data_IF_120281252824
#
_entry.id   IF_120281252824
#
_cell.length_a   1.000
_cell.length_b   1.000
_cell.length_c   1.000
_cell.angle_alpha   90.00
_cell.angle_beta   90.00
_cell.angle_gamma   90.00
#
_symmetry.space_group_name_H-M   'P 1'
#
loop_
_entity.id
_entity.type
_entity.pdbx_description
1 polymer ?
#
# COMPACT_ATOMS: atom_id res chain seq x y z
N UNK A 1 11.80 -2.07 -44.09
CA UNK A 1 12.19 -1.94 -41.92
C UNK A 1 13.68 -0.79 -42.00
N UNK A 2 14.87 -0.53 -42.42
CA UNK A 2 15.39 0.28 -41.92
C UNK A 2 15.38 1.79 -42.62
N UNK A 3 14.61 1.42 -43.86
CA UNK A 3 14.51 2.44 -44.95
C UNK A 3 13.35 3.11 -45.06
N UNK A 4 11.78 2.53 -44.13
CA UNK A 4 10.88 2.81 -43.48
C UNK A 4 11.29 4.04 -42.45
N UNK A 5 12.36 3.04 -41.42
CA UNK A 5 12.39 3.95 -40.49
C UNK A 5 13.15 5.47 -40.91
N UNK A 6 14.05 5.49 -41.62
CA UNK A 6 14.61 6.58 -42.50
C UNK A 6 13.63 7.68 -42.94
N UNK A 7 12.82 7.07 -43.66
CA UNK A 7 11.74 7.66 -44.21
C UNK A 7 11.12 8.96 -43.14
N UNK A 8 10.26 7.85 -42.12
CA UNK A 8 9.74 8.41 -40.99
C UNK A 8 10.53 9.67 -40.31
N UNK A 9 11.84 9.21 -40.29
CA UNK A 9 12.75 9.99 -39.33
C UNK A 9 13.00 11.03 -40.22
N UNK A 10 12.84 12.04 -41.51
CA UNK A 10 12.98 12.62 -42.16
C UNK A 10 11.73 13.59 -42.31
N UNK A 11 10.73 12.78 -42.08
CA UNK A 11 9.05 13.30 -42.05
C UNK A 11 8.80 14.25 -41.15
N UNK A 12 9.42 13.75 -39.81
CA UNK A 12 9.17 14.18 -38.51
C UNK A 12 10.23 15.58 -38.28
N UNK A 13 11.37 15.44 -39.32
CA UNK A 13 12.56 17.07 -38.85
C UNK A 13 11.20 17.80 -39.84
N UNK A 14 11.25 17.31 -40.90
CA UNK A 14 10.38 18.41 -41.94
C UNK A 14 9.23 18.93 -40.82
N UNK A 15 8.53 18.13 -40.42
CA UNK A 15 7.44 18.51 -39.82
C UNK A 15 7.87 19.80 -38.84
N UNK A 16 8.62 19.54 -38.21
CA UNK A 16 9.34 20.41 -37.00
C UNK A 16 9.63 21.78 -37.54
N UNK A 17 10.65 21.59 -38.68
CA UNK A 17 10.84 22.91 -39.30
C UNK A 17 9.62 23.85 -39.69
N UNK A 18 8.87 23.05 -40.40
CA UNK A 18 7.38 24.58 -40.44
C UNK A 18 6.55 25.12 -39.05
N UNK A 19 6.62 24.11 -38.18
CA UNK A 19 6.37 24.38 -36.83
C UNK A 19 7.03 25.92 -36.18
N UNK A 20 8.18 25.95 -37.01
CA UNK A 20 9.02 26.92 -36.52
C UNK A 20 9.28 28.14 -37.12
N UNK A 21 8.57 28.26 -38.33
CA UNK A 21 8.39 28.96 -39.77
C UNK A 21 6.86 29.85 -39.42
N UNK A 22 6.04 29.43 -38.75
CA UNK A 22 5.17 30.16 -38.58
C UNK A 22 5.10 31.22 -38.47
N UNK A 23 5.09 33.06 -38.84
CA UNK A 23 5.15 33.79 -38.46
C UNK A 23 3.62 34.24 -37.41
N UNK A 24 3.70 34.94 -36.66
CA UNK A 24 3.06 35.52 -35.46
C UNK A 24 2.44 36.37 -36.16
N UNK A 25 1.23 36.83 -36.77
CA UNK A 25 0.54 37.76 -37.44
C UNK A 25 -0.49 37.77 -36.51
N UNK A 26 -0.17 38.77 -35.73
CA UNK A 26 -1.17 39.76 -34.81
C UNK A 26 -0.81 41.07 -34.59
N UNK A 27 -0.83 41.97 -35.55
CA UNK A 27 -0.78 43.32 -36.11
C UNK A 27 -2.27 44.15 -35.80
N UNK A 28 -2.36 44.81 -34.82
CA UNK A 28 -3.61 45.62 -34.96
C UNK A 28 -2.65 46.76 -35.17
N UNK A 29 -3.44 48.04 -35.89
CA UNK A 29 -2.73 49.24 -36.59
C UNK A 29 -2.62 50.48 -35.65
N UNK A 30 -1.53 51.19 -36.30
CA UNK A 30 -1.59 52.05 -35.13
C UNK A 30 -2.13 53.76 -35.45
N UNK A 31 -1.99 54.26 -33.69
CA UNK A 31 -2.45 55.24 -33.91
C UNK A 31 -2.41 56.46 -32.74
N UNK A 32 -1.54 57.57 -33.20
CA UNK A 32 -0.83 58.43 -31.96
C UNK A 32 -0.09 58.27 -30.95
N UNK A 33 1.46 58.29 -31.49
CA UNK A 33 2.62 58.92 -30.54
C UNK A 33 2.24 59.77 -29.85
N UNK A 34 1.57 60.15 -28.03
CA UNK A 34 1.52 61.46 -28.25
C UNK A 34 2.99 61.55 -27.30
N UNK A 35 3.65 62.17 -27.83
CA UNK A 35 4.76 62.77 -26.72
C UNK A 35 4.88 63.40 -25.67
N UNK A 36 6.14 62.51 -24.63
CA UNK A 36 5.63 63.40 -23.54
C UNK A 36 6.23 65.08 -23.46
N UNK A 37 6.17 65.80 -22.60
CA UNK A 37 6.18 67.32 -22.93
C UNK A 37 7.69 67.80 -22.95
N UNK A 38 8.07 67.75 -24.50
CA UNK A 38 9.25 69.46 -24.32
C UNK A 38 9.56 70.16 -23.05
N UNK A 39 10.76 69.59 -22.63
CA UNK A 39 10.69 70.92 -21.76
C UNK A 39 11.95 71.95 -22.32
N UNK A 40 12.06 73.12 -22.46
CA UNK A 40 12.39 74.02 -22.90
C UNK A 40 14.23 74.56 -22.27
N UNK A 41 15.32 74.78 -23.56
CA UNK A 41 16.57 74.40 -22.86
C UNK A 41 17.02 75.35 -21.49
N UNK A 42 17.58 74.68 -20.77
CA UNK A 42 18.63 75.39 -19.49
C UNK A 42 19.87 76.00 -20.56
N UNK A 43 20.18 77.29 -20.29
CA UNK A 43 21.26 77.67 -20.23
C UNK A 43 22.74 76.99 -19.77
N UNK A 44 24.19 76.60 -20.54
CA UNK A 44 25.10 76.60 -19.79
C UNK A 44 25.72 77.04 -18.69
N UNK A 45 25.95 76.51 -17.65
CA UNK A 45 26.84 77.04 -16.61
C UNK A 45 27.60 75.70 -16.25
N UNK A 46 28.86 76.01 -16.56
CA UNK A 46 30.43 75.27 -15.75
C UNK A 46 30.28 74.41 -14.96
N UNK A 47 31.21 73.37 -14.89
CA UNK A 47 31.04 72.90 -13.51
C UNK A 47 32.22 72.85 -12.59
N UNK A 48 31.72 73.22 -11.03
CA UNK A 48 32.36 74.22 -10.05
C UNK A 48 32.04 72.82 -9.13
N UNK A 49 33.59 72.66 -9.17
CA UNK A 49 33.69 70.91 -8.02
C UNK A 49 33.79 72.27 -6.41
N UNK A 50 32.94 71.30 -6.07
CA UNK A 50 33.34 71.22 -3.92
C UNK A 50 32.91 70.18 -3.68
N UNK A 51 33.02 69.69 -2.24
CA UNK A 51 33.60 68.13 -1.83
C UNK A 51 32.55 67.56 -1.07
N UNK A 52 32.84 66.85 -1.44
CA UNK A 52 32.26 65.23 -0.62
C UNK A 52 31.90 65.36 0.88
N UNK A 53 30.60 64.66 1.76
CA UNK A 53 30.29 65.09 2.79
C UNK A 53 30.45 63.69 3.61
N UNK A 54 31.22 63.62 4.49
CA UNK A 54 31.40 61.90 5.34
C UNK A 54 29.76 61.15 5.87
N UNK A 55 29.15 60.54 5.52
CA UNK A 55 28.35 59.74 6.52
C UNK A 55 29.04 58.93 7.40
N UNK A 56 28.66 59.61 8.64
CA UNK A 56 29.09 58.58 9.96
C UNK A 56 28.40 57.09 10.14
N UNK A 57 29.05 56.47 10.69
CA UNK A 57 28.09 55.04 10.86
C UNK A 57 27.43 54.59 12.07
N UNK A 58 26.72 54.15 11.85
CA UNK A 58 25.39 53.66 12.23
C UNK A 58 25.96 52.37 13.47
N UNK A 59 26.31 52.36 14.10
CA UNK A 59 26.46 51.26 15.25
C UNK A 59 25.35 50.95 15.84
N UNK A 60 24.37 49.68 15.27
CA UNK A 60 23.55 49.14 16.11
C UNK A 60 23.90 48.01 16.49
N UNK A 61 24.74 47.93 17.31
CA UNK A 61 24.81 46.16 18.18
C UNK A 61 23.32 46.56 18.92
N UNK A 62 22.56 45.67 18.97
CA UNK A 62 21.43 44.98 19.90
C UNK A 62 21.08 43.48 19.60
N UNK A 63 21.80 42.53 20.08
CA UNK A 63 21.23 40.86 19.75
C UNK A 63 19.98 40.53 19.82
N UNK A 64 19.08 40.10 18.80
CA UNK A 64 17.54 39.57 19.34
C UNK A 64 17.96 38.16 19.63
N UNK A 65 17.32 37.98 20.28
CA UNK A 65 17.17 36.23 21.21
C UNK A 65 16.23 35.54 19.96
N UNK A 66 16.55 33.90 20.81
CA UNK A 66 15.95 33.42 20.06
C UNK A 66 14.25 32.97 19.10
N UNK A 67 14.08 33.92 18.95
CA UNK A 67 12.59 34.28 18.75
C UNK A 67 11.56 33.51 17.07
N UNK A 68 12.70 32.96 16.34
CA UNK A 68 12.10 32.04 15.32
C UNK A 68 11.89 30.68 15.70
N UNK A 69 13.23 30.11 16.62
CA UNK A 69 12.98 28.62 17.06
C UNK A 69 11.79 28.42 17.82
N UNK A 70 11.32 28.90 18.83
CA UNK A 70 9.99 28.78 19.96
C UNK A 70 9.09 29.36 18.90
N UNK A 71 8.76 30.14 17.91
CA UNK A 71 7.39 30.32 17.32
C UNK A 71 7.65 29.12 16.01
N UNK A 72 8.34 28.67 16.21
CA UNK A 72 8.66 27.32 14.73
C UNK A 72 8.32 26.15 16.00
N UNK A 73 8.66 25.43 17.01
CA UNK A 73 7.89 24.90 17.93
C UNK A 73 6.51 24.92 18.47
N UNK A 74 6.07 25.82 18.47
CA UNK A 74 4.65 25.87 18.83
C UNK A 74 3.74 25.96 17.65
N UNK A 75 4.63 26.41 16.58
CA UNK A 75 2.88 25.82 15.59
C UNK A 75 3.37 24.82 14.98
N UNK A 76 5.02 23.79 15.14
CA UNK A 76 4.60 22.59 14.90
C UNK A 76 4.12 21.75 15.99
N UNK A 77 4.11 21.71 17.15
CA UNK A 77 3.10 21.24 18.34
C UNK A 77 2.18 21.70 18.43
N UNK A 78 1.07 22.68 17.45
CA UNK A 78 -0.69 23.09 17.25
C UNK A 78 -0.80 22.04 16.33
N UNK A 79 -0.47 21.27 14.72
CA UNK A 79 -0.38 20.42 13.95
C UNK A 79 -0.40 18.86 14.59
N UNK A 80 -0.08 18.87 15.85
CA UNK A 80 -0.05 17.63 16.03
C UNK A 80 0.36 16.34 15.65
N UNK A 81 1.82 16.67 15.18
CA UNK A 81 2.22 15.67 14.42
C UNK A 81 2.61 14.45 14.99
N UNK A 82 2.25 13.23 14.41
CA UNK A 82 2.54 12.10 15.34
C UNK A 82 3.83 11.79 15.86
N UNK A 83 4.01 11.03 16.98
CA UNK A 83 5.53 10.72 17.46
C UNK A 83 5.72 9.58 17.10
N UNK A 84 7.44 8.74 16.87
CA UNK A 84 7.62 7.72 16.60
C UNK A 84 8.61 7.45 17.43
N UNK A 85 7.85 6.39 18.21
CA UNK A 85 8.93 6.02 18.86
C UNK A 85 9.89 4.78 19.12
N UNK A 86 10.42 4.09 17.84
CA UNK A 86 11.58 3.23 17.55
C UNK A 86 11.24 1.94 16.68
N UNK A 87 11.38 1.11 17.18
CA UNK A 87 11.09 -0.02 16.74
C UNK A 87 9.72 -0.59 16.49
N UNK A 88 9.46 -0.36 15.51
CA UNK A 88 7.98 -0.52 14.77
C UNK A 88 7.95 -1.60 13.82
N UNK A 89 7.10 -2.21 13.19
CA UNK A 89 6.60 -2.71 12.09
C UNK A 89 6.71 -1.45 10.69
N UNK A 90 8.15 -1.87 9.65
CA UNK A 90 8.34 -0.90 8.79
C UNK A 90 7.23 -0.44 8.01
N UNK A 91 6.29 -0.63 7.74
CA UNK A 91 4.75 -0.49 7.73
C UNK A 91 4.46 1.06 8.37
N UNK A 92 4.88 1.07 9.93
CA UNK A 92 4.52 2.01 10.48
C UNK A 92 5.06 2.77 10.77
N UNK A 93 7.04 2.41 10.33
CA UNK A 93 7.93 3.48 10.08
C UNK A 93 7.60 4.56 8.89
N UNK A 94 7.04 3.83 7.45
CA UNK A 94 6.77 4.58 6.67
C UNK A 94 5.66 5.61 6.45
N UNK A 95 4.42 4.68 7.08
CA UNK A 95 3.53 5.63 7.29
C UNK A 95 3.63 7.24 8.06
N UNK A 96 4.58 6.68 9.31
CA UNK A 96 4.82 8.21 10.29
C UNK A 96 6.21 9.08 9.08
N UNK A 97 6.89 8.48 8.81
CA UNK A 97 7.98 9.34 7.59
C UNK A 97 6.49 10.26 6.54
N UNK A 98 5.62 9.48 6.13
CA UNK A 98 4.71 9.89 5.21
C UNK A 98 3.75 10.88 5.97
N UNK A 99 3.06 10.81 6.83
CA UNK A 99 2.57 11.89 7.67
C UNK A 99 3.21 13.32 8.04
N UNK A 100 4.20 12.88 8.77
CA UNK A 100 5.52 13.93 9.25
C UNK A 100 5.74 15.19 8.04
N UNK A 101 6.57 14.07 7.32
CA UNK A 101 6.66 15.03 5.84
C UNK A 101 5.57 15.80 5.12
N UNK A 102 3.82 15.28 5.21
CA UNK A 102 2.90 16.41 5.10
C UNK A 102 2.62 17.60 5.49
N UNK A 103 3.30 17.17 7.17
CA UNK A 103 2.75 18.43 8.58
C UNK A 103 3.94 19.47 7.84
N UNK A 104 5.32 19.11 7.89
CA UNK A 104 6.59 20.06 7.56
C UNK A 104 6.03 20.61 6.30
N UNK A 105 5.72 20.29 4.83
CA UNK A 105 5.45 20.37 3.73
C UNK A 105 4.38 21.83 3.72
N UNK A 106 3.39 21.45 4.54
CA UNK A 106 2.11 22.20 4.68
C UNK A 106 2.58 23.69 5.70
N UNK A 107 3.59 23.39 6.73
CA UNK A 107 3.78 24.42 7.06
C UNK A 107 5.14 25.31 6.58
N UNK A 108 5.50 24.43 5.20
CA UNK A 108 6.43 25.32 4.34
C UNK A 108 8.00 25.59 5.06
N UNK A 109 8.45 24.37 5.89
CA UNK A 109 9.37 25.02 6.20
C UNK A 109 10.81 24.37 5.36
N UNK A 110 11.92 25.62 5.93
CA UNK A 110 13.14 24.81 5.62
C UNK A 110 13.35 23.46 5.72
N UNK A 111 14.72 23.43 4.82
CA UNK A 111 15.68 21.79 5.17
C UNK A 111 16.02 21.59 6.19
N UNK A 112 16.85 22.40 6.69
CA UNK A 112 16.83 22.91 8.47
C UNK A 112 15.91 22.24 9.29
N UNK A 113 14.57 23.38 9.60
CA UNK A 113 13.56 23.58 9.92
C UNK A 113 13.22 22.10 10.43
N UNK A 114 12.99 21.15 8.80
CA UNK A 114 12.45 20.22 8.64
C UNK A 114 12.91 19.15 9.61
N UNK A 115 14.26 18.63 9.65
CA UNK A 115 14.82 18.00 10.26
C UNK A 115 14.57 18.25 12.13
N UNK A 116 14.88 19.76 12.29
CA UNK A 116 14.24 19.96 13.61
C UNK A 116 13.41 19.54 14.32
N UNK A 117 12.25 19.50 13.35
CA UNK A 117 10.62 19.27 13.94
C UNK A 117 10.59 17.75 14.07
N UNK A 118 11.34 17.28 12.98
CA UNK A 118 11.30 15.70 12.68
C UNK A 118 12.01 15.15 14.00
N UNK A 119 13.36 15.93 14.23
CA UNK A 119 14.31 15.02 15.63
C UNK A 119 13.10 15.23 16.85
N UNK A 120 12.38 16.37 16.82
CA UNK A 120 11.58 17.08 17.67
C UNK A 120 10.46 15.59 18.48
N UNK A 121 9.64 14.82 17.13
CA UNK A 121 8.63 14.13 16.85
C UNK A 121 9.50 12.89 17.22
N UNK A 122 10.66 12.36 17.43
CA UNK A 122 11.38 11.25 17.70
C UNK A 122 11.09 10.96 19.25
N UNK A 123 10.53 9.85 19.76
CA UNK A 123 10.22 9.49 21.13
C UNK A 123 11.76 8.34 21.68
N UNK A 124 11.64 8.14 22.65
CA UNK A 124 11.78 6.57 23.27
C UNK A 124 13.24 6.11 22.39
N UNK A 125 13.53 4.66 22.37
CA UNK A 125 14.65 4.07 21.24
C UNK A 125 14.93 5.43 19.86
N UNK A 126 13.75 5.83 19.03
CA UNK A 126 13.88 6.53 17.73
C UNK A 126 14.87 7.67 18.09
N UNK A 127 14.78 8.33 19.85
CA UNK A 127 15.16 9.44 20.06
C UNK A 127 16.64 9.28 20.33
N UNK A 128 16.44 7.62 21.27
CA UNK A 128 18.36 7.35 21.18
C UNK A 128 19.34 7.37 19.98
N UNK A 129 18.62 6.69 19.01
CA UNK A 129 19.15 6.61 17.82
C UNK A 129 19.43 7.42 17.03
N UNK A 130 18.22 8.62 17.36
CA UNK A 130 18.84 10.14 16.45
C UNK A 130 19.72 10.90 17.35
N UNK A 131 20.29 10.38 18.70
CA UNK A 131 21.38 10.80 19.38
C UNK A 131 22.30 10.52 18.46
N UNK A 132 22.62 9.22 18.36
CA UNK A 132 23.88 8.24 17.90
C UNK A 132 24.09 9.28 16.38
N UNK A 133 23.32 9.43 15.48
CA UNK A 133 23.46 10.53 14.17
C UNK A 133 23.96 11.81 14.67
N UNK A 134 23.61 12.44 15.55
CA UNK A 134 24.05 13.87 16.16
C UNK A 134 25.44 13.46 16.53
N UNK A 135 26.43 12.69 17.13
CA UNK A 135 27.40 12.12 17.66
C UNK A 135 28.46 11.98 16.07
N UNK A 136 27.66 11.67 15.16
CA UNK A 136 28.56 11.30 14.02
C UNK A 136 29.02 11.99 12.44
N UNK A 137 27.94 13.00 12.68
CA UNK A 137 27.29 14.01 11.62
C UNK A 137 26.78 15.41 12.06
N UNK A 138 27.59 16.36 11.81
CA UNK A 138 26.89 17.76 11.88
C UNK A 138 25.27 17.48 11.75
N UNK A 139 24.63 17.88 11.71
CA UNK A 139 23.06 18.18 11.89
C UNK A 139 22.66 19.35 11.59
N UNK A 140 23.23 20.59 11.92
CA UNK A 140 23.11 21.87 11.47
C UNK A 140 22.63 22.03 10.34
N UNK A 141 23.63 21.28 9.13
CA UNK A 141 24.07 21.72 8.07
C UNK A 141 22.64 20.73 7.23
N UNK A 142 22.12 19.63 7.57
CA UNK A 142 21.72 18.57 7.31
C UNK A 142 20.44 18.78 6.67
N UNK A 143 20.32 18.20 5.56
CA UNK A 143 19.23 18.36 4.59
C UNK A 143 18.09 17.46 5.39
N UNK A 144 17.00 17.34 4.51
CA UNK A 144 15.99 16.87 4.95
C UNK A 144 15.76 15.57 4.19
N UNK A 145 16.49 15.45 2.93
CA UNK A 145 16.77 13.96 1.87
C UNK A 145 17.68 13.08 2.68
N UNK A 146 18.78 14.12 3.94
CA UNK A 146 19.88 13.34 4.26
C UNK A 146 19.32 13.15 5.89
N UNK A 147 18.49 13.40 6.29
CA UNK A 147 17.60 12.78 7.46
C UNK A 147 17.03 11.74 7.20
N UNK A 148 15.99 11.96 6.23
CA UNK A 148 15.39 10.76 5.50
C UNK A 148 16.15 9.21 4.99
N UNK A 149 17.32 9.47 4.72
CA UNK A 149 18.46 8.38 4.07
C UNK A 149 19.17 7.89 5.65
N UNK A 150 19.13 8.56 6.81
CA UNK A 150 19.25 7.67 8.03
C UNK A 150 18.76 7.18 8.86
N UNK A 151 17.05 7.63 8.48
CA UNK A 151 16.21 6.81 8.98
C UNK A 151 15.67 5.96 7.98
N UNK A 152 15.46 6.25 6.77
CA UNK A 152 15.54 4.77 6.11
C UNK A 152 16.39 3.60 5.95
N UNK A 153 18.04 4.13 6.28
CA UNK A 153 19.21 3.20 6.74
C UNK A 153 18.69 2.13 8.20
N UNK A 154 17.98 3.23 9.31
CA UNK A 154 18.03 2.26 10.63
C UNK A 154 16.30 1.30 10.25
N UNK A 155 15.87 1.65 9.62
CA UNK A 155 14.35 1.52 9.68
C UNK A 155 13.99 0.07 8.34
N UNK A 156 14.64 0.14 7.59
CA UNK A 156 14.57 -0.39 6.02
C UNK A 156 15.95 -0.74 5.85
N UNK A 157 16.43 -1.60 6.33
CA UNK A 157 17.67 -1.84 5.71
C UNK A 157 17.43 -3.05 5.20
N UNK A 158 18.27 -4.03 4.30
CA UNK A 158 17.96 -5.04 3.44
C UNK A 158 17.52 -6.68 3.70
N UNK A 159 17.67 -6.18 5.25
CA UNK A 159 17.13 -7.86 6.23
C UNK A 159 15.64 -7.15 6.19
N UNK A 160 15.34 -6.18 6.76
CA UNK A 160 13.61 -5.45 6.73
C UNK A 160 13.09 -5.83 5.82
N UNK A 161 13.73 -5.18 4.55
CA UNK A 161 12.78 -5.23 3.28
C UNK A 161 13.02 -6.32 2.64
N UNK A 162 14.09 -7.52 2.88
CA UNK A 162 13.36 -8.61 2.38
C UNK A 162 12.53 -9.56 3.19
N UNK A 163 11.96 -9.30 4.20
CA UNK A 163 10.96 -9.67 5.00
C UNK A 163 9.85 -9.19 4.63
N UNK A 164 9.98 -8.11 4.00
CA UNK A 164 8.62 -7.35 3.04
C UNK A 164 8.76 -7.95 1.90
N UNK A 165 9.47 -8.36 1.37
CA UNK A 165 9.25 -8.55 -0.12
C UNK A 165 8.60 -10.51 -0.09
N UNK A 166 9.06 -10.93 1.37
CA UNK A 166 8.51 -12.58 1.47
C UNK A 166 7.06 -12.37 1.85
N UNK A 167 6.26 -11.29 2.72
CA UNK A 167 5.60 -10.72 3.31
C UNK A 167 4.48 -10.64 1.62
N UNK A 168 4.85 -9.77 1.33
CA UNK A 168 4.48 -9.36 -0.50
C UNK A 168 4.08 -10.56 -1.33
N UNK A 169 5.06 -11.30 -1.42
CA UNK A 169 4.60 -12.59 -2.58
C UNK A 169 3.54 -13.49 -1.92
N UNK A 170 4.06 -13.92 -0.66
CA UNK A 170 3.05 -14.52 0.13
C UNK A 170 1.95 -13.67 0.40
N UNK A 171 1.44 -12.90 0.07
CA UNK A 171 0.26 -11.73 0.84
C UNK A 171 -1.03 -12.60 -0.21
N UNK A 172 -2.22 -13.26 0.71
CA UNK A 172 -3.80 -13.59 -0.01
C UNK A 172 -4.88 -12.51 1.10
N UNK A 173 -5.50 -12.87 0.26
CA UNK A 173 -6.87 -12.46 1.00
C UNK A 173 -7.31 -12.94 2.18
N UNK A 174 -7.44 -14.49 2.10
CA UNK A 174 -8.13 -14.95 3.36
C UNK A 174 -9.66 -14.55 3.57
N UNK A 175 -9.07 -14.29 4.94
CA UNK A 175 -10.64 -13.86 5.90
C UNK A 175 -10.80 -12.45 5.34
N UNK A 176 -10.00 -11.58 5.19
CA UNK A 176 -9.87 -10.35 5.00
C UNK A 176 -11.07 -9.72 3.89
N UNK A 177 -11.17 -8.60 4.17
CA UNK A 177 -12.52 -8.27 3.44
C UNK A 177 -11.19 -8.12 1.86
N UNK A 178 -12.09 -7.32 0.79
CA UNK A 178 -11.43 -7.43 -0.85
C UNK A 178 -10.43 -5.66 -0.35
N UNK A 179 -11.21 -5.11 0.60
CA UNK A 179 -10.85 -3.56 0.39
C UNK A 179 -9.37 -3.53 1.59
N UNK A 180 -9.39 -4.29 2.63
CA UNK A 180 -8.98 -4.38 3.85
C UNK A 180 -7.27 -4.95 3.10
N UNK A 181 -7.24 -6.59 1.92
CA UNK A 181 -6.29 -6.85 1.35
C UNK A 181 -5.74 -6.12 0.91
N UNK A 182 -6.67 -5.24 -0.29
CA UNK A 182 -6.32 -4.31 -1.24
C UNK A 182 -5.30 -2.96 0.09
N UNK A 183 -5.55 -2.59 0.74
CA UNK A 183 -4.85 -1.64 1.69
C UNK A 183 -3.42 -2.47 2.46
N UNK A 184 -3.53 -3.43 2.51
CA UNK A 184 -2.66 -3.99 2.95
C UNK A 184 -1.51 -4.01 1.66
N UNK A 185 -1.58 -4.91 0.56
CA UNK A 185 -1.47 -4.70 -0.97
C UNK A 185 -0.54 -3.46 -1.08
N UNK A 186 -1.22 -2.62 -0.68
CA UNK A 186 -0.37 -0.69 -1.37
C UNK A 186 0.53 -0.69 -0.54
N UNK A 187 -0.01 -0.69 1.05
CA UNK A 187 1.15 -0.62 2.15
C UNK A 187 2.43 -1.58 1.32
N UNK A 188 2.85 -3.01 1.51
CA UNK A 188 3.64 -3.80 0.84
C UNK A 188 4.11 -3.15 -0.67
N UNK A 189 3.29 -2.32 -1.34
CA UNK A 189 4.01 -1.82 -2.81
C UNK A 189 5.08 -1.05 -2.57
N UNK A 190 4.46 -0.16 -1.54
CA UNK A 190 5.28 0.78 -1.12
C UNK A 190 6.18 0.81 -0.65
N UNK A 191 6.61 0.17 0.09
CA UNK A 191 7.94 -1.14 0.86
C UNK A 191 8.86 -1.60 -0.26
N UNK A 192 8.15 -2.42 -1.34
CA UNK A 192 8.88 -2.61 -2.48
C UNK A 192 8.49 -2.67 -4.01
N UNK A 193 8.89 -1.18 -3.98
CA UNK A 193 8.46 -0.83 -5.91
C UNK A 193 9.26 -1.67 -6.83
N UNK A 194 10.77 -2.54 -6.25
CA UNK A 194 10.60 -3.28 -7.83
C UNK A 194 9.75 -4.44 -7.70
N UNK A 195 8.89 -5.06 -6.92
CA UNK A 195 8.18 -5.88 -7.09
C UNK A 195 6.74 -5.14 -7.80
N UNK A 196 6.45 -4.11 -7.94
CA UNK A 196 4.98 -3.88 -9.12
C UNK A 196 5.91 -2.52 -9.86
N UNK A 197 6.55 -2.90 -10.70
CA UNK A 197 7.12 -2.25 -11.97
C UNK A 197 6.10 -0.89 -12.88
N UNK A 198 5.06 -1.50 -12.94
CA UNK A 198 3.69 -1.24 -13.48
C UNK A 198 2.56 -1.64 -13.50
N UNK A 199 1.51 -1.04 -14.20
CA UNK A 199 0.01 -1.30 -13.57
C UNK A 199 -0.59 -2.58 -14.14
N UNK A 200 0.11 -3.60 -15.49
CA UNK A 200 -0.20 -4.56 -15.80
C UNK A 200 0.30 -5.95 -14.33
N UNK A 201 1.17 -5.40 -13.86
CA UNK A 201 1.55 -6.33 -12.93
C UNK A 201 0.94 -5.81 -12.11
N UNK A 202 1.40 -4.77 -11.54
CA UNK A 202 -0.13 -4.52 -9.92
C UNK A 202 -1.24 -5.61 -10.21
N UNK A 203 -2.10 -5.16 -11.49
CA UNK A 203 -2.99 -6.08 -11.58
C UNK A 203 -2.60 -7.57 -11.72
N UNK A 204 -1.79 -8.31 -11.80
CA UNK A 204 -1.15 -9.23 -11.99
C UNK A 204 -1.40 -10.10 -10.38
N UNK A 205 -0.69 -8.93 -9.79
CA UNK A 205 -0.21 -9.52 -8.27
C UNK A 205 -1.65 -9.45 -7.54
N UNK A 206 -2.73 -8.30 -7.65
CA UNK A 206 -4.46 -8.26 -7.07
C UNK A 206 -4.53 -9.61 -7.01
N UNK A 207 -4.52 -10.34 -8.64
CA UNK A 207 -5.63 -11.24 -9.17
C UNK A 207 -4.70 -12.06 -7.97
N UNK A 208 -3.78 -12.60 -8.20
CA UNK A 208 -3.01 -13.89 -7.53
C UNK A 208 -3.06 -13.21 -6.09
N UNK A 209 -3.66 -12.57 -5.57
CA UNK A 209 -3.53 -12.14 -4.05
C UNK A 209 -5.37 -12.67 -3.40
N UNK A 210 -5.91 -11.93 -4.44
CA UNK A 210 -7.84 -12.20 -4.09
C UNK A 210 -7.60 -14.05 -4.08
N UNK A 211 -8.82 -14.14 -2.88
CA UNK A 211 -9.51 -15.06 -3.14
C UNK A 211 -9.90 -15.66 -4.38
N UNK A 212 -9.65 -17.26 -4.32
CA UNK A 212 -9.99 -17.51 -5.98
C UNK A 212 -11.24 -18.01 -6.54
N UNK A 213 -12.26 -17.78 -5.57
CA UNK A 213 -14.07 -17.12 -5.72
C UNK A 213 -14.10 -16.01 -6.35
N UNK A 214 -13.33 -14.79 -5.97
CA UNK A 214 -13.55 -13.57 -6.09
C UNK A 214 -12.58 -13.57 -7.72
N UNK A 215 -11.06 -14.36 -7.39
CA UNK A 215 -10.65 -13.78 -8.68
C UNK A 215 -11.01 -14.79 -10.29
N UNK A 216 -11.97 -15.35 -9.68
CA UNK A 216 -13.00 -16.17 -11.17
C UNK A 216 -13.91 -14.85 -11.12
N UNK A 217 -14.36 -14.38 -10.36
CA UNK A 217 -15.44 -13.41 -10.88
C UNK A 217 -14.95 -11.96 -11.88
N UNK A 218 -13.67 -11.80 -11.19
CA UNK A 218 -13.35 -10.49 -11.45
C UNK A 218 -12.55 -10.43 -13.30
N UNK A 219 -11.96 -11.57 -13.11
CA UNK A 219 -11.67 -12.43 -15.00
C UNK A 219 -12.47 -12.77 -15.62
N UNK A 220 -13.93 -12.64 -15.35
CA UNK A 220 -15.26 -12.90 -16.08
C UNK A 220 -15.84 -11.94 -16.89
N UNK A 221 -15.96 -12.06 -18.21
CA UNK A 221 -16.29 -11.35 -19.05
C UNK A 221 -15.87 -11.32 -20.19
N UNK A 222 -15.40 -10.19 -21.41
CA UNK A 222 -15.02 -10.64 -22.47
C UNK A 222 -13.53 -10.55 -22.45
N UNK A 223 -12.70 -9.77 -21.23
CA UNK A 223 -11.68 -9.63 -21.37
C UNK A 223 -10.94 -9.24 -19.68
N UNK A 224 -10.05 -9.94 -19.36
CA UNK A 224 -9.52 -9.88 -18.29
C UNK A 224 -9.60 -8.07 -17.78
N UNK A 225 -9.08 -7.97 -16.33
CA UNK A 225 -9.27 -6.07 -16.17
C UNK A 225 -7.36 -5.98 -16.42
N UNK A 226 -6.89 -5.28 -17.07
CA UNK A 226 -6.10 -4.31 -17.45
C UNK A 226 -5.43 -3.16 -16.82
N UNK A 227 -6.25 -2.60 -15.85
CA UNK A 227 -6.16 -1.44 -14.81
C UNK A 227 -6.81 -1.49 -13.62
N UNK A 228 -6.03 -1.11 -12.76
CA UNK A 228 -6.20 -1.46 -11.46
C UNK A 228 -7.59 -0.83 -10.99
N UNK A 229 -8.03 0.08 -11.32
CA UNK A 229 -9.14 0.49 -10.35
C UNK A 229 -10.57 -0.11 -11.43
N UNK A 230 -9.92 -1.13 -12.22
CA UNK A 230 -11.52 -2.01 -12.84
C UNK A 230 -11.09 -3.33 -12.15
N UNK A 231 -9.88 -3.57 -11.62
CA UNK A 231 -9.68 -5.15 -11.24
C UNK A 231 -10.42 -4.81 -9.61
N UNK A 232 -10.29 -3.19 -9.15
CA UNK A 232 -11.06 -3.40 -7.68
C UNK A 232 -12.06 -3.12 -7.63
N UNK A 233 -12.75 -2.58 -8.97
CA UNK A 233 -14.28 -2.39 -8.80
C UNK A 233 -14.50 -3.74 -8.88
N UNK A 234 -14.64 -4.58 -10.02
CA UNK A 234 -15.11 -5.96 -10.09
C UNK A 234 -14.64 -6.46 -8.74
N UNK A 235 -13.64 -6.39 -8.30
CA UNK A 235 -13.30 -7.47 -6.72
C UNK A 235 -14.00 -6.83 -5.59
N UNK A 236 -14.73 -5.61 -5.31
CA UNK A 236 -15.49 -5.42 -4.48
C UNK A 236 -17.06 -6.03 -5.21
N UNK A 237 -17.32 -5.48 -6.06
CA UNK A 237 -18.77 -6.14 -6.77
C UNK A 237 -18.53 -7.77 -6.46
N UNK A 238 -17.62 -8.54 -7.01
CA UNK A 238 -17.42 -9.81 -6.50
C UNK A 238 -17.81 -10.21 -5.27
N UNK A 239 -16.95 -9.53 -4.23
CA UNK A 239 -16.86 -9.85 -3.27
C UNK A 239 -18.32 -9.80 -2.43
N UNK A 240 -19.27 -8.52 -2.49
CA UNK A 240 -20.38 -8.25 -2.46
C UNK A 240 -21.46 -9.38 -2.74
N UNK A 241 -21.78 -10.09 -3.55
CA UNK A 241 -22.46 -10.46 -4.35
C UNK A 241 -22.22 -12.52 -3.53
N UNK A 242 -20.68 -12.87 -4.00
CA UNK A 242 -20.82 -13.75 -3.07
C UNK A 242 -21.02 -13.92 -2.05
N UNK A 243 -20.77 -12.77 -1.02
CA UNK A 243 -21.18 -13.18 0.75
C UNK A 243 -22.39 -12.50 0.74
N UNK A 244 -23.26 -12.56 -0.23
CA UNK A 244 -24.67 -12.11 -0.29
C UNK A 244 -25.28 -13.56 -0.36
N UNK A 245 -24.70 -14.16 -1.35
CA UNK A 245 -25.18 -15.49 -1.95
C UNK A 245 -24.93 -16.90 -0.61
N UNK A 246 -23.87 -16.50 -0.01
CA UNK A 246 -23.50 -17.47 1.28
C UNK A 246 -24.22 -17.01 2.39
N UNK A 247 -24.36 -16.00 2.73
CA UNK A 247 -25.78 -15.76 3.71
C UNK A 247 -26.91 -16.09 3.44
N UNK A 248 -27.62 -16.31 2.11
CA UNK A 248 -28.88 -17.05 1.99
C UNK A 248 -28.34 -18.13 1.93
N UNK A 249 -27.33 -18.95 1.44
CA UNK A 249 -27.46 -20.54 1.62
C UNK A 249 -27.55 -20.57 3.32
N UNK A 250 -26.48 -20.46 3.91
CA UNK A 250 -26.26 -20.37 4.82
C UNK A 250 -27.90 -20.07 5.95
N UNK A 251 -29.04 -19.20 5.32
CA UNK A 251 -30.26 -18.70 6.16
C UNK A 251 -31.01 -20.07 5.73
N UNK A 252 -31.09 -20.38 4.67
CA UNK A 252 -31.94 -21.89 4.41
C UNK A 252 -31.21 -23.03 4.83
N UNK A 253 -29.91 -23.51 5.12
CA UNK A 253 -29.60 -24.31 5.87
C UNK A 253 -30.05 -24.20 6.71
N UNK A 254 -29.67 -23.43 7.50
CA UNK A 254 -30.32 -23.01 9.29
C UNK A 254 -32.19 -23.77 9.55
N UNK A 255 -32.41 -22.82 8.60
CA UNK A 255 -34.10 -23.23 8.79
C UNK A 255 -34.26 -24.91 8.55
N UNK A 256 -33.61 -25.35 7.22
CA UNK A 256 -33.81 -26.76 7.82
C UNK A 256 -33.67 -27.16 8.44
N UNK A 257 -32.37 -26.78 9.41
CA UNK A 257 -31.83 -27.75 10.31
C UNK A 257 -33.25 -27.41 11.48
N UNK A 258 -33.46 -26.06 12.04
CA UNK A 258 -34.54 -25.69 12.82
C UNK A 258 -35.87 -26.73 12.34
N UNK A 259 -36.19 -26.28 11.19
CA UNK A 259 -37.53 -27.63 10.92
C UNK A 259 -37.37 -29.17 11.43
N UNK A 260 -36.59 -29.31 10.75
CA UNK A 260 -35.84 -31.10 11.47
C UNK A 260 -35.92 -31.33 12.97
N UNK A 261 -35.61 -30.28 13.74
CA UNK A 261 -35.66 -30.40 14.81
C UNK A 261 -37.07 -29.93 15.67
N UNK A 262 -37.69 -29.61 15.02
CA UNK A 262 -39.08 -29.50 15.52
C UNK A 262 -40.31 -30.33 15.30
N UNK A 263 -39.63 -31.04 14.09
CA UNK A 263 -40.53 -32.17 13.70
C UNK A 263 -40.30 -33.51 14.63
N UNK A 264 -38.91 -33.36 15.21
CA UNK A 264 -39.07 -34.49 16.54
C UNK A 264 -39.93 -34.55 17.88
N UNK A 265 -40.25 -33.44 18.08
CA UNK A 265 -41.24 -33.08 19.69
C UNK A 265 -42.47 -33.42 19.59
N UNK A 266 -43.46 -33.53 18.26
CA UNK A 266 -44.27 -33.61 17.61
C UNK A 266 -45.21 -34.97 16.81
N UNK A 267 -44.29 -36.29 17.52
CA UNK A 267 -45.31 -37.36 17.34
C UNK A 267 -45.79 -37.86 18.99
N UNK A 268 -47.12 -38.01 19.23
CA UNK A 268 -47.68 -38.67 20.06
C UNK A 268 -47.86 -39.70 19.70
N UNK A 269 -47.09 -40.74 20.81
CA UNK A 269 -46.89 -42.04 20.75
C UNK A 269 -48.42 -42.81 20.99
N UNK A 270 -49.38 -42.96 19.75
CA UNK A 270 -50.12 -43.80 19.92
C UNK A 270 -49.87 -44.86 19.88
N UNK A 271 -49.93 -45.25 21.53
CA UNK A 271 -50.83 -46.82 21.72
C UNK A 271 -51.56 -47.35 21.30
N UNK A 272 -51.18 -48.39 20.16
CA UNK A 272 -52.62 -49.49 19.92
C UNK A 272 -52.68 -50.71 21.20
N UNK A 273 -53.40 -50.56 21.80
CA UNK A 273 -53.82 -51.24 23.33
C UNK A 273 -54.40 -51.84 22.10
N UNK A 274 -54.17 -53.43 21.64
CA UNK A 274 -54.48 -54.52 21.25
C UNK A 274 -55.31 -55.72 22.28
N UNK A 275 -56.47 -55.40 22.08
CA UNK A 275 -56.81 -56.21 23.26
C UNK A 275 -57.40 -57.73 23.13
N UNK A 276 -56.80 -58.07 23.76
CA UNK A 276 -57.04 -59.84 23.84
C UNK A 276 -57.99 -60.73 24.23
N UNK A 277 -58.75 -61.59 23.57
CA UNK A 277 -59.41 -62.40 23.84
C UNK A 277 -58.84 -63.62 22.53
N UNK A 278 -58.92 -64.71 23.18
CA UNK A 278 -59.59 -66.01 22.30
C UNK A 278 -58.36 -67.37 22.15
N UNK A 279 -57.49 -67.71 23.08
CA UNK A 279 -57.44 -69.44 23.18
C UNK A 279 -56.19 -69.98 22.52
N UNK A 280 -55.55 -71.53 22.74
CA UNK A 280 -54.29 -71.48 22.28
C UNK A 280 -54.19 -72.81 21.65
N UNK A 281 -53.47 -73.12 20.66
CA UNK A 281 -52.63 -74.28 20.16
C UNK A 281 -51.59 -74.46 20.19
N UNK A 282 -50.41 -75.85 20.65
CA UNK A 282 -49.57 -76.01 20.39
C UNK A 282 -49.06 -76.28 19.66
N UNK A 283 -48.09 -77.07 19.34
CA UNK A 283 -47.14 -78.09 18.16
C UNK A 283 -47.00 -77.12 17.15
N UNK A 284 -45.35 -77.31 16.26
CA UNK A 284 -44.38 -77.99 17.26
C UNK A 284 -43.16 -77.06 16.46
N UNK A 285 -41.75 -77.13 17.42
CA UNK A 285 -40.68 -77.17 17.37
C UNK A 285 -39.89 -77.53 15.75
N UNK A 286 -39.20 -76.69 15.40
CA UNK A 286 -38.29 -76.47 14.13
C UNK A 286 -37.25 -75.26 14.19
N UNK A 287 -35.71 -76.09 14.56
CA UNK A 287 -34.58 -75.23 15.19
C UNK A 287 -33.79 -74.93 13.51
N UNK A 288 -33.14 -73.61 13.98
CA UNK A 288 -31.64 -73.41 12.81
C UNK A 288 -32.09 -72.09 11.78
N UNK A 289 -31.52 -71.40 11.76
CA UNK A 289 -30.05 -70.81 11.47
C UNK A 289 -29.88 -69.60 11.28
N UNK A 290 -28.64 -69.00 11.88
CA UNK A 290 -28.00 -67.90 11.72
C UNK A 290 -27.63 -67.81 9.86
N UNK A 291 -27.93 -66.33 9.62
CA UNK A 291 -27.22 -65.81 8.46
C UNK A 291 -26.71 -64.53 8.12
N UNK A 292 -25.84 -64.30 8.99
CA UNK A 292 -25.18 -63.09 9.24
C UNK A 292 -24.10 -62.98 7.64
N UNK A 293 -24.29 -62.47 6.72
CA UNK A 293 -23.51 -62.10 5.30
C UNK A 293 -22.50 -60.94 5.65
N UNK A 294 -21.07 -61.64 6.07
CA UNK A 294 -20.13 -60.45 6.02
C UNK A 294 -19.91 -60.06 4.73
N UNK A 295 -19.43 -58.50 5.09
CA UNK A 295 -18.48 -57.84 3.75
C UNK A 295 -17.33 -59.15 3.18
N UNK A 296 -17.10 -59.23 1.87
CA UNK A 296 -15.76 -59.62 1.19
C UNK A 296 -15.19 -58.24 1.36
N UNK A 297 -14.10 -58.52 2.16
CA UNK A 297 -12.52 -57.74 1.60
C UNK A 297 -12.15 -58.92 0.27
N UNK A 298 -11.63 -58.07 -0.34
CA UNK A 298 -10.47 -58.43 -1.70
C UNK A 298 -8.96 -58.41 -1.51
N UNK A 299 -8.47 -59.03 -0.73
CA UNK A 299 -6.80 -58.75 -0.67
C UNK A 299 -6.08 -59.04 -2.15
N UNK A 300 -4.86 -58.78 -2.60
CA UNK A 300 -4.17 -58.65 -3.41
C UNK A 300 -3.01 -57.92 -2.81
N UNK A 301 -2.28 -59.10 -1.84
CA UNK A 301 -0.78 -58.56 -1.15
C UNK A 301 0.46 -58.78 -1.72
N UNK A 302 1.45 -58.55 -2.14
CA UNK A 302 2.83 -59.00 -2.48
C UNK A 302 3.42 -58.02 -1.40
N UNK A 303 4.08 -58.28 -0.58
CA UNK A 303 5.29 -57.90 0.41
C UNK A 303 6.90 -57.73 -0.86
N UNK A 304 7.50 -56.89 -0.20
CA UNK A 304 8.95 -56.72 0.14
C UNK A 304 9.80 -55.83 0.96
N UNK A 305 10.01 -56.34 2.22
CA UNK A 305 10.62 -55.05 3.06
C UNK A 305 12.22 -55.42 2.41
N UNK A 306 13.36 -54.66 2.36
CA UNK A 306 14.58 -54.42 3.37
C UNK A 306 15.50 -53.58 3.16
N UNK A 307 15.33 -53.21 5.04
CA UNK A 307 16.76 -52.40 5.26
C UNK A 307 17.27 -51.34 4.81
N UNK A 308 17.79 -50.13 5.24
CA UNK A 308 18.55 -49.06 5.25
C UNK A 308 20.18 -49.96 5.41
N UNK A 309 21.28 -49.23 5.16
CA UNK A 309 22.28 -48.58 6.15
C UNK A 309 22.81 -47.48 6.16
N UNK A 310 22.96 -46.93 7.31
CA UNK A 310 23.83 -45.30 7.36
C UNK A 310 25.40 -45.85 6.52
N UNK A 311 25.58 -44.91 6.15
CA UNK A 311 27.39 -44.45 5.82
C UNK A 311 27.77 -43.10 6.48
N UNK A 312 28.22 -42.60 7.08
CA UNK A 312 29.80 -42.87 7.86
C UNK A 312 30.49 -42.00 6.88
N UNK A 313 30.37 -40.49 8.10
CA UNK A 313 31.54 -39.66 7.76
C UNK A 313 33.03 -39.71 7.18
N UNK A 314 33.68 -39.48 6.36
CA UNK A 314 34.85 -39.55 6.38
C UNK A 314 35.65 -38.25 5.92
N UNK A 315 36.44 -37.96 7.02
CA UNK A 315 37.22 -36.89 6.87
C UNK A 315 38.50 -36.40 5.80
N UNK A 316 39.00 -36.11 5.56
CA UNK A 316 40.93 -36.02 4.35
C UNK A 316 41.27 -35.63 2.91
N UNK A 317 41.91 -35.10 2.56
CA UNK A 317 42.81 -34.28 2.70
C UNK A 317 42.90 -32.85 2.44
#
# INVERSE_FOLDING_TARGET
MLLEQQQETNRLREQLAQINQRPQANEVPPQNVRVPPVVPPVPDIRPEVQPEVPIAPVEAHANLPPVREDLLYERFRRMKAPEFEGPTDPIAADNWLIDIQVILDFMRLTEQEKVLCASFALKKDARHWWRTVQMRRDVTTMSWQDFVSEFRTMYFNREILAAQQDEFTSLRQRTMTVMKAINKFEQLARLCPELVPGETEKVRLMMKMFRSDIAKQVSAGDSPPTRVSDCISRAIRAEYWINRDKEERAQFFKAKKEEKTMGKQTQPRQNFEMNQKGQPRNFAQGSKQFGRNKRKESSSGQSQQRNYPQKKISRGN
#
